data_IF_244580352234
#
_entry.id   IF_244580352234
#
_cell.length_a   1.000
_cell.length_b   1.000
_cell.length_c   1.000
_cell.angle_alpha   90.00
_cell.angle_beta   90.00
_cell.angle_gamma   90.00
#
_symmetry.space_group_name_H-M   'P 1'
#
loop_
_entity.id
_entity.type
_entity.pdbx_description
1 polymer ?
#
# COMPACT_ATOMS: atom_id res chain seq x y z
N UNK A 1 -56.60 17.49 13.07
CA UNK A 1 -55.95 16.37 12.13
C UNK A 1 -54.20 16.96 12.29
N UNK A 2 -53.92 16.34 12.21
CA UNK A 2 -52.27 16.33 12.08
C UNK A 2 -51.93 16.08 10.29
N UNK A 3 -50.72 16.95 10.22
CA UNK A 3 -50.51 16.88 8.73
C UNK A 3 -49.97 15.76 8.57
N UNK A 4 -50.02 15.04 7.13
CA UNK A 4 -49.56 13.78 6.50
C UNK A 4 -47.81 14.05 6.24
N UNK A 5 -47.11 13.34 6.36
CA UNK A 5 -45.68 13.82 6.28
C UNK A 5 -45.35 13.54 4.43
N UNK A 6 -45.68 13.87 3.50
CA UNK A 6 -45.41 13.68 2.17
C UNK A 6 -43.91 13.49 2.21
N UNK A 7 -43.55 12.06 1.67
CA UNK A 7 -42.47 11.33 1.38
C UNK A 7 -41.04 11.62 0.53
N UNK A 8 -39.36 11.57 1.33
CA UNK A 8 -38.96 11.26 0.03
C UNK A 8 -37.47 10.27 1.42
N UNK A 9 -37.74 9.23 0.59
CA UNK A 9 -36.99 8.39 1.34
C UNK A 9 -35.77 8.43 2.18
N UNK A 10 -35.39 7.75 3.40
CA UNK A 10 -34.23 7.98 4.17
C UNK A 10 -33.26 7.35 2.98
N UNK A 11 -32.54 8.28 2.99
CA UNK A 11 -30.84 8.09 1.69
C UNK A 11 -30.40 8.00 2.88
N UNK A 12 -29.83 6.55 2.70
CA UNK A 12 -29.05 5.39 3.01
C UNK A 12 -27.55 6.02 3.98
N UNK A 13 -27.47 6.26 5.18
CA UNK A 13 -26.49 6.72 5.75
C UNK A 13 -25.53 5.56 5.68
N UNK A 14 -24.50 5.36 4.87
CA UNK A 14 -23.54 4.18 4.47
C UNK A 14 -22.09 4.39 4.43
N UNK A 15 -21.31 4.66 5.35
CA UNK A 15 -19.67 4.94 4.95
C UNK A 15 -19.20 6.11 5.42
N UNK A 16 -18.86 6.48 6.66
CA UNK A 16 -18.18 7.25 7.59
C UNK A 16 -17.26 6.23 7.69
N UNK A 17 -16.05 5.62 7.17
CA UNK A 17 -15.26 5.41 7.27
C UNK A 17 -14.09 6.47 7.84
N UNK A 18 -13.40 6.74 8.56
CA UNK A 18 -12.41 7.50 9.12
C UNK A 18 -11.36 7.73 8.38
N UNK A 19 -10.91 8.84 7.53
CA UNK A 19 -9.90 9.20 7.02
C UNK A 19 -9.17 10.03 7.80
N UNK A 20 -8.78 9.46 9.04
CA UNK A 20 -8.30 9.99 10.37
C UNK A 20 -6.77 9.69 9.74
N UNK A 21 -5.84 10.99 9.29
CA UNK A 21 -4.20 11.09 9.30
C UNK A 21 -3.74 11.39 7.85
N UNK A 22 -4.67 12.10 6.90
CA UNK A 22 -4.49 12.45 5.40
C UNK A 22 -5.26 13.81 5.24
N UNK A 23 -3.98 14.99 5.09
CA UNK A 23 -4.75 16.32 4.48
C UNK A 23 -5.84 15.91 3.69
N UNK A 24 -7.17 16.64 3.56
CA UNK A 24 -7.72 16.47 2.53
C UNK A 24 -7.55 17.48 1.14
N UNK A 25 -7.84 17.09 0.10
CA UNK A 25 -7.19 18.29 -1.69
C UNK A 25 -6.02 18.02 -1.71
N UNK A 26 -5.39 16.16 -1.49
CA UNK A 26 -4.61 16.13 -2.79
C UNK A 26 -4.84 15.01 -3.07
N UNK A 27 -5.52 15.03 -4.31
CA UNK A 27 -6.19 13.66 -5.39
C UNK A 27 -4.59 13.32 -6.33
N UNK A 28 -4.28 12.28 -6.12
CA UNK A 28 -3.30 11.15 -6.93
C UNK A 28 -3.67 10.92 -8.30
N UNK A 29 -2.90 11.82 -9.13
CA UNK A 29 -2.98 11.75 -11.01
C UNK A 29 -2.96 10.33 -11.29
N UNK A 30 -3.40 9.85 -12.20
CA UNK A 30 -3.60 8.42 -12.58
C UNK A 30 -1.82 8.16 -13.38
N UNK A 31 -1.10 9.27 -13.48
CA UNK A 31 0.42 9.02 -13.81
C UNK A 31 0.78 9.21 -12.84
N UNK A 32 0.82 9.66 -11.38
CA UNK A 32 1.74 9.58 -10.10
C UNK A 32 1.00 8.03 -9.69
N UNK A 33 -0.66 7.87 -9.95
CA UNK A 33 -0.40 5.97 -9.82
C UNK A 33 0.58 5.40 -10.65
N UNK A 34 0.49 5.45 -11.53
CA UNK A 34 1.25 4.32 -12.68
C UNK A 34 2.55 4.39 -11.91
N UNK A 35 3.36 6.15 -11.54
CA UNK A 35 4.44 5.94 -11.19
C UNK A 35 4.71 5.15 -10.15
N UNK A 36 4.01 5.18 -8.94
CA UNK A 36 4.41 4.74 -7.67
C UNK A 36 4.03 3.00 -7.94
N UNK A 37 2.86 2.91 -8.82
CA UNK A 37 3.01 1.37 -9.14
C UNK A 37 4.55 0.76 -9.45
N UNK A 38 5.16 1.54 -10.68
CA UNK A 38 6.24 1.02 -11.09
C UNK A 38 7.67 1.08 -10.56
N UNK A 39 7.37 2.15 -9.57
CA UNK A 39 8.33 2.21 -8.82
C UNK A 39 8.28 1.34 -7.36
N UNK A 40 7.25 0.59 -6.83
CA UNK A 40 6.57 -0.52 -6.18
C UNK A 40 7.32 -1.78 -6.18
N UNK A 41 7.50 -2.29 -7.69
CA UNK A 41 7.52 -3.11 -8.60
C UNK A 41 9.27 -3.09 -8.32
N UNK A 42 9.65 -2.06 -8.82
CA UNK A 42 11.10 -1.87 -9.37
C UNK A 42 11.99 -2.53 -8.29
N UNK A 43 11.77 -1.77 -6.59
CA UNK A 43 11.84 -2.10 -5.50
C UNK A 43 11.99 -3.51 -5.25
N UNK A 44 10.47 -4.03 -5.21
CA UNK A 44 10.46 -5.29 -5.34
C UNK A 44 11.14 -6.53 -5.68
N UNK A 45 11.71 -6.14 -6.83
CA UNK A 45 11.89 -6.92 -7.57
C UNK A 45 13.45 -6.84 -7.47
N UNK A 46 13.76 -5.76 -7.35
CA UNK A 46 15.67 -5.78 -5.97
C UNK A 46 15.87 -6.33 -5.00
N UNK A 47 15.06 -6.54 -4.29
CA UNK A 47 15.02 -6.67 -2.68
C UNK A 47 14.60 -8.03 -2.93
N UNK A 48 13.73 -8.73 -3.50
CA UNK A 48 13.55 -9.96 -4.01
C UNK A 48 14.49 -11.02 -4.42
N UNK A 49 16.05 -10.26 -5.32
CA UNK A 49 16.72 -10.52 -6.29
C UNK A 49 18.07 -10.82 -5.20
N UNK A 50 18.30 -9.89 -4.06
CA UNK A 50 18.90 -9.50 -2.98
C UNK A 50 18.83 -10.38 -1.87
N UNK A 51 17.53 -10.63 -1.63
CA UNK A 51 17.42 -11.29 -0.81
C UNK A 51 17.51 -12.99 -1.59
N UNK A 52 17.46 -13.68 -2.66
CA UNK A 52 17.67 -14.99 -3.22
C UNK A 52 18.64 -14.87 -3.16
N UNK A 53 19.83 -14.34 -3.54
CA UNK A 53 21.21 -14.19 -3.92
C UNK A 53 22.10 -14.42 -2.30
N UNK A 54 21.29 -13.54 -1.05
CA UNK A 54 21.61 -14.35 0.25
C UNK A 54 21.35 -15.28 0.80
N UNK A 55 20.25 -15.84 0.57
CA UNK A 55 19.45 -17.68 0.80
C UNK A 55 20.57 -18.42 0.17
N UNK A 56 21.20 -18.27 -0.84
CA UNK A 56 22.09 -19.13 -1.96
C UNK A 56 23.21 -19.02 -1.20
N UNK A 57 24.02 -17.76 -0.84
CA UNK A 57 24.97 -17.44 -0.27
C UNK A 57 25.48 -18.73 1.04
N UNK A 58 24.25 -18.18 1.82
CA UNK A 58 24.33 -19.27 2.98
C UNK A 58 23.37 -20.39 2.86
N UNK A 59 24.22 -21.08 1.66
CA UNK A 59 23.49 -22.64 1.25
C UNK A 59 22.12 -22.80 1.87
N UNK A 60 21.11 -21.95 1.99
CA UNK A 60 19.82 -22.09 2.57
C UNK A 60 18.59 -22.30 1.30
N UNK A 61 17.94 -22.77 0.80
CA UNK A 61 16.86 -22.91 -0.07
C UNK A 61 15.64 -21.66 0.43
N UNK A 62 15.24 -21.73 1.39
CA UNK A 62 14.27 -20.80 1.96
C UNK A 62 14.35 -19.46 2.11
N UNK A 63 14.26 -18.06 2.04
CA UNK A 63 14.32 -16.80 2.17
C UNK A 63 13.76 -16.58 3.57
N UNK A 64 14.48 -15.99 4.38
CA UNK A 64 13.69 -15.93 6.03
C UNK A 64 14.00 -14.37 5.76
N UNK A 65 13.11 -13.57 6.67
CA UNK A 65 13.30 -12.32 7.59
C UNK A 65 14.53 -11.75 7.60
N UNK A 66 15.31 -12.20 7.83
CA UNK A 66 17.19 -12.34 7.53
C UNK A 66 17.67 -11.66 6.87
N UNK A 67 17.72 -12.74 5.30
CA UNK A 67 17.57 -12.62 3.94
C UNK A 67 17.00 -11.19 3.22
N UNK A 68 15.98 -10.99 3.75
CA UNK A 68 14.83 -9.37 3.47
C UNK A 68 15.94 -8.01 4.49
N UNK A 69 15.54 -8.34 5.32
CA UNK A 69 16.07 -6.96 6.49
C UNK A 69 17.60 -7.11 5.80
N UNK A 70 18.60 -8.18 5.67
CA UNK A 70 19.75 -7.66 5.02
C UNK A 70 19.84 -6.81 3.67
N UNK A 71 18.89 -7.54 2.71
CA UNK A 71 18.66 -6.75 1.03
C UNK A 71 17.95 -5.27 1.65
N UNK A 72 17.54 -4.89 2.33
CA UNK A 72 16.83 -4.26 2.34
C UNK A 72 17.58 -2.49 2.94
N UNK A 73 18.84 -3.25 3.54
CA UNK A 73 19.79 -2.53 4.38
C UNK A 73 20.94 -2.34 3.28
N UNK A 74 21.37 -3.11 2.18
CA UNK A 74 22.20 -2.87 1.27
C UNK A 74 21.46 -1.99 0.15
N UNK A 75 19.90 -2.06 -0.11
CA UNK A 75 19.53 -1.30 -0.65
C UNK A 75 19.12 -0.25 -1.04
N UNK A 76 18.70 0.50 0.43
CA UNK A 76 17.85 1.25 0.88
C UNK A 76 19.11 2.23 1.73
N UNK A 77 18.96 3.58 1.34
CA UNK A 77 20.03 4.72 2.22
C UNK A 77 19.07 4.17 3.83
N UNK A 78 20.11 4.45 4.63
CA UNK A 78 19.54 4.83 6.00
C UNK A 78 19.22 6.15 6.68
#
# INVERSE_FOLDING_TARGET
MPPQPSGKAVKEREGRNGTEGRPPDTGISSKAMSIRNSFVNDIFERIANEASRLAHYNKRSTITSREIQTAVRLLLPG
#
